data_IF_190671034858
#
_entry.id   IF_190671034858
#
_cell.length_a   1.000
_cell.length_b   1.000
_cell.length_c   1.000
_cell.angle_alpha   90.00
_cell.angle_beta   90.00
_cell.angle_gamma   90.00
#
_symmetry.space_group_name_H-M   'P 1'
#
loop_
_entity.id
_entity.type
_entity.pdbx_description
1 polymer ?
#
# COMPACT_ATOMS: atom_id res chain seq x y z
N UNK A 1 9.02 27.09 -29.91
CA UNK A 1 7.96 27.49 -29.57
C UNK A 1 7.89 27.05 -28.21
N UNK A 2 7.60 28.14 -27.01
CA UNK A 2 8.26 27.71 -26.10
C UNK A 2 6.63 26.74 -25.17
N UNK A 3 7.17 25.94 -24.08
CA UNK A 3 5.75 25.94 -23.27
C UNK A 3 5.93 25.01 -22.10
N UNK A 4 6.64 23.87 -21.75
CA UNK A 4 7.02 22.90 -20.79
C UNK A 4 8.09 23.61 -19.47
N UNK A 5 9.06 24.50 -19.61
CA UNK A 5 9.71 24.67 -18.66
C UNK A 5 9.44 25.50 -17.41
N UNK A 6 8.00 26.25 -17.60
CA UNK A 6 7.74 27.20 -16.46
C UNK A 6 7.24 26.77 -15.30
N UNK A 7 6.89 25.93 -15.12
CA UNK A 7 5.56 25.67 -13.87
C UNK A 7 6.14 24.71 -12.79
N UNK A 8 7.69 24.83 -12.48
CA UNK A 8 8.70 24.47 -11.38
C UNK A 8 8.62 25.23 -10.65
N UNK A 9 8.32 26.75 -10.48
CA UNK A 9 8.20 27.85 -9.93
C UNK A 9 7.43 28.47 -9.13
N UNK A 10 5.75 27.57 -9.66
CA UNK A 10 4.96 28.01 -8.73
C UNK A 10 3.84 27.30 -8.05
N UNK A 11 4.37 26.40 -7.33
CA UNK A 11 3.71 25.54 -6.49
C UNK A 11 3.53 25.37 -5.06
N UNK A 12 3.57 26.47 -4.32
CA UNK A 12 2.49 26.44 -2.70
C UNK A 12 1.38 25.87 -2.86
N UNK A 13 0.62 26.28 -3.46
CA UNK A 13 -0.99 26.19 -3.45
C UNK A 13 -1.30 24.64 -4.09
N UNK A 14 -0.56 24.01 -4.36
CA UNK A 14 -0.88 22.54 -4.80
C UNK A 14 -0.42 21.20 -3.98
N UNK A 15 0.04 21.55 -2.62
CA UNK A 15 0.45 20.80 -2.11
C UNK A 15 -0.40 20.16 -0.35
N UNK A 16 -1.24 20.93 -0.55
CA UNK A 16 -2.27 20.44 0.34
C UNK A 16 -3.40 20.01 -0.67
N UNK A 17 -3.07 18.64 -0.43
CA UNK A 17 -4.20 17.57 -1.23
C UNK A 17 -3.75 16.47 -1.07
N UNK A 18 -4.29 15.20 -1.34
CA UNK A 18 -4.49 13.72 -1.22
C UNK A 18 -3.15 13.37 -2.80
N UNK A 19 -3.90 13.96 -3.61
CA UNK A 19 -2.96 13.51 -4.89
C UNK A 19 -1.52 13.85 -4.93
N UNK A 20 -1.37 15.14 -4.19
CA UNK A 20 0.12 15.40 -3.77
C UNK A 20 0.54 14.05 -2.82
N UNK A 21 0.41 14.03 -1.70
CA UNK A 21 0.57 13.57 -0.22
C UNK A 21 0.57 11.87 -1.00
N UNK A 22 0.12 11.46 -2.30
CA UNK A 22 0.19 10.29 -2.86
C UNK A 22 1.00 9.79 -3.17
N UNK A 23 1.67 11.16 -3.99
CA UNK A 23 3.10 10.93 -4.65
C UNK A 23 4.04 10.30 -3.78
N UNK A 24 4.84 9.18 -4.06
CA UNK A 24 6.55 8.20 -3.59
C UNK A 24 6.69 9.13 -3.00
N UNK A 25 7.46 10.10 -3.38
CA UNK A 25 8.73 11.21 -2.99
C UNK A 25 8.18 11.83 -2.03
N UNK A 26 6.89 12.73 -1.83
CA UNK A 26 5.67 13.27 -0.77
C UNK A 26 5.49 12.20 0.36
N UNK A 27 5.10 11.18 -0.04
CA UNK A 27 5.15 10.33 1.29
C UNK A 27 6.22 9.75 1.59
N UNK A 28 6.93 9.53 1.10
CA UNK A 28 8.40 8.89 1.93
C UNK A 28 9.04 10.76 2.46
N UNK A 29 8.51 12.02 2.21
CA UNK A 29 9.04 13.69 3.36
C UNK A 29 8.07 13.48 4.15
N UNK A 30 6.84 12.90 4.12
CA UNK A 30 5.83 12.80 5.09
C UNK A 30 6.85 11.97 6.42
N UNK A 31 6.62 10.83 5.72
CA UNK A 31 7.45 9.67 6.58
C UNK A 31 8.60 10.23 7.74
N UNK A 32 9.52 11.39 7.01
CA UNK A 32 10.94 11.75 8.03
C UNK A 32 9.90 12.67 8.92
N UNK A 33 8.91 12.88 8.76
CA UNK A 33 8.02 14.16 9.84
C UNK A 33 7.20 13.20 10.99
N UNK A 34 6.67 12.19 10.65
CA UNK A 34 5.34 11.42 11.13
C UNK A 34 6.18 9.97 11.70
N UNK A 35 6.05 9.63 12.83
CA UNK A 35 6.77 8.90 13.47
C UNK A 35 5.98 7.79 14.09
N UNK A 36 6.43 6.37 14.25
CA UNK A 36 5.53 5.71 15.64
C UNK A 36 6.02 6.09 17.05
N UNK A 37 5.39 6.01 17.65
CA UNK A 37 4.96 6.38 19.10
C UNK A 37 5.33 5.17 20.05
N UNK A 38 6.05 5.13 21.04
CA UNK A 38 7.10 4.10 21.49
C UNK A 38 5.65 3.41 22.49
N UNK A 39 4.43 3.92 22.75
CA UNK A 39 3.34 2.79 23.45
C UNK A 39 2.01 3.08 22.65
N UNK A 40 2.39 3.48 21.56
CA UNK A 40 1.18 2.45 20.62
C UNK A 40 1.31 1.38 19.96
N UNK A 41 0.73 0.63 19.90
CA UNK A 41 0.94 -0.73 18.61
C UNK A 41 0.51 0.05 17.44
N UNK A 42 0.61 -0.31 16.31
CA UNK A 42 1.00 -0.13 14.98
C UNK A 42 0.14 -1.83 14.08
N UNK A 43 -0.94 -1.42 13.34
CA UNK A 43 -0.94 -2.21 12.38
C UNK A 43 -1.35 -1.76 11.16
N UNK A 44 -0.79 -3.21 10.28
CA UNK A 44 -0.81 -2.88 8.56
C UNK A 44 -1.47 -4.22 8.17
N UNK A 45 -2.25 -4.03 7.41
CA UNK A 45 -2.97 -4.72 6.05
C UNK A 45 -2.57 -4.67 4.90
N UNK A 46 -2.17 -5.44 4.44
CA UNK A 46 -1.97 -5.40 2.68
C UNK A 46 -2.27 -5.99 1.98
N UNK A 47 -2.88 -5.71 0.74
CA UNK A 47 -3.96 -6.57 0.08
C UNK A 47 -3.06 -6.84 -1.26
N UNK A 48 -3.41 -7.70 -1.93
CA UNK A 48 -2.68 -8.46 -3.11
C UNK A 48 -3.27 -9.06 -4.03
N UNK A 49 -3.80 -8.48 -5.15
CA UNK A 49 -4.90 -8.99 -6.45
C UNK A 49 -4.03 -9.45 -7.50
N UNK A 50 -3.18 -9.74 -7.11
CA UNK A 50 -1.74 -9.96 -8.46
C UNK A 50 -1.74 -11.52 -8.52
N UNK A 51 -0.97 -12.08 -9.37
CA UNK A 51 -0.15 -13.23 -9.60
C UNK A 51 1.23 -12.98 -10.36
N UNK A 52 2.48 -14.33 -9.83
CA UNK A 52 3.19 -14.35 -11.19
C UNK A 52 2.92 -15.16 -12.36
N UNK A 53 3.07 -14.97 -13.62
CA UNK A 53 3.05 -16.14 -14.82
C UNK A 53 4.57 -17.09 -14.31
N UNK A 54 4.55 -18.17 -15.08
CA UNK A 54 5.75 -18.89 -15.59
C UNK A 54 6.58 -17.87 -15.79
N UNK A 55 6.41 -16.68 -16.45
CA UNK A 55 7.49 -15.93 -16.95
C UNK A 55 8.27 -14.83 -15.76
N UNK A 56 6.98 -14.95 -14.82
CA UNK A 56 7.63 -14.21 -13.50
C UNK A 56 6.95 -13.08 -13.76
N UNK A 57 6.24 -12.68 -14.65
CA UNK A 57 5.30 -11.48 -14.86
C UNK A 57 4.07 -11.06 -13.70
N UNK A 58 4.50 -9.49 -13.69
CA UNK A 58 2.67 -9.76 -12.74
C UNK A 58 1.71 -9.80 -13.28
N UNK A 59 0.53 -10.31 -13.01
CA UNK A 59 -0.87 -9.64 -13.70
C UNK A 59 -1.43 -9.91 -12.56
N UNK A 60 -3.05 -8.76 -13.56
CA UNK A 60 -3.96 -8.92 -12.12
C UNK A 60 -4.79 -10.00 -12.44
N UNK A 61 -4.96 -10.94 -11.17
CA UNK A 61 -6.09 -11.89 -11.18
C UNK A 61 -7.44 -11.30 -11.07
N UNK A 62 -8.49 -11.95 -12.26
CA UNK A 62 -9.35 -11.18 -12.48
C UNK A 62 -10.54 -11.78 -11.88
N UNK A 63 -10.56 -12.33 -10.50
CA UNK A 63 -10.91 -13.10 -9.66
C UNK A 63 -11.03 -11.83 -8.53
N UNK A 64 -9.87 -11.70 -8.12
CA UNK A 64 -9.64 -11.33 -7.52
C UNK A 64 -9.65 -9.23 -7.66
N UNK A 65 -9.54 -9.27 -8.25
CA UNK A 65 -9.44 -7.36 -8.69
C UNK A 65 -10.95 -7.21 -9.98
N UNK A 66 -11.77 -6.38 -9.01
CA UNK A 66 -12.67 -5.77 -9.63
C UNK A 66 -12.54 -4.99 -10.71
N UNK A 67 -13.56 -4.91 -11.86
CA UNK A 67 -13.39 -4.58 -13.01
C UNK A 67 -12.80 -3.00 -13.43
N UNK A 68 -13.34 -2.49 -12.37
CA UNK A 68 -13.31 -1.33 -12.58
C UNK A 68 -11.55 -0.70 -12.28
N UNK A 69 -10.72 -1.58 -11.35
CA UNK A 69 -9.23 -1.42 -11.00
C UNK A 69 -8.36 -2.78 -12.29
N UNK A 70 -8.87 -3.58 -13.17
CA UNK A 70 -7.84 -4.14 -14.01
C UNK A 70 -6.94 -3.12 -14.63
N UNK A 71 -7.27 -2.01 -15.12
CA UNK A 71 -6.94 -1.28 -16.06
C UNK A 71 -5.05 -0.62 -14.91
N UNK A 72 -5.84 -0.08 -13.66
CA UNK A 72 -4.41 0.10 -13.10
C UNK A 72 -3.84 -0.53 -12.39
N UNK A 73 -4.44 -2.00 -12.13
CA UNK A 73 -3.53 -2.86 -11.37
C UNK A 73 -2.55 -3.66 -13.12
N UNK A 74 -3.52 -3.40 -13.92
CA UNK A 74 -2.25 -3.43 -14.95
C UNK A 74 -0.90 -2.76 -14.89
N UNK A 75 -1.06 -1.61 -15.29
CA UNK A 75 0.13 -0.21 -14.90
C UNK A 75 1.16 -0.48 -13.95
N UNK A 76 0.17 -0.68 -12.62
CA UNK A 76 0.81 -1.37 -11.14
C UNK A 76 1.87 -2.53 -11.43
N UNK A 77 1.65 -3.33 -12.40
CA UNK A 77 2.45 -4.81 -12.63
C UNK A 77 3.51 -4.68 -13.35
N UNK A 78 3.20 -3.36 -14.44
CA UNK A 78 4.96 -3.32 -15.31
C UNK A 78 5.54 -2.23 -14.82
N UNK A 79 5.02 -1.04 -14.71
CA UNK A 79 5.66 -0.25 -13.72
C UNK A 79 7.25 -0.11 -13.02
N UNK A 80 8.09 0.34 -14.09
CA UNK A 80 9.29 0.71 -12.96
C UNK A 80 9.40 1.62 -13.52
N UNK A 81 10.82 2.13 -12.99
CA UNK A 81 11.34 3.45 -13.39
C UNK A 81 12.05 4.57 -11.81
N UNK A 82 11.91 5.63 -12.29
CA UNK A 82 12.77 6.66 -10.91
C UNK A 82 12.04 8.03 -10.60
N UNK A 83 11.21 7.83 -9.52
CA UNK A 83 10.80 9.28 -9.18
C UNK A 83 11.44 10.39 -9.38
N UNK A 84 11.23 11.68 -9.44
CA UNK A 84 11.86 12.82 -9.76
C UNK A 84 12.62 13.03 -8.53
N UNK A 85 12.39 12.99 -7.25
CA UNK A 85 12.99 12.51 -5.84
C UNK A 85 14.22 11.99 -6.04
N UNK A 86 14.15 10.73 -7.13
CA UNK A 86 15.01 9.76 -7.58
C UNK A 86 15.22 8.31 -6.91
N UNK A 87 14.09 7.77 -6.10
CA UNK A 87 13.28 7.12 -5.55
C UNK A 87 13.51 5.85 -6.44
N UNK A 88 14.04 4.60 -6.71
CA UNK A 88 13.73 3.41 -7.47
C UNK A 88 12.43 2.80 -7.25
N UNK A 89 11.79 2.05 -8.44
CA UNK A 89 10.32 1.94 -8.74
C UNK A 89 10.99 0.19 -9.26
N UNK A 90 11.07 -0.63 -8.27
CA UNK A 90 11.46 -1.86 -9.32
C UNK A 90 10.48 -3.25 -9.24
N UNK A 91 10.76 -3.76 -9.54
CA UNK A 91 9.81 -5.72 -9.64
C UNK A 91 9.02 -5.86 -8.12
N UNK A 92 9.52 -5.34 -7.15
CA UNK A 92 8.90 -5.40 -5.63
C UNK A 92 7.96 -4.26 -5.44
N UNK A 93 7.45 -3.56 -6.25
CA UNK A 93 6.58 -2.26 -6.44
C UNK A 93 5.18 -3.36 -6.88
N UNK A 94 5.53 -4.19 -7.87
CA UNK A 94 4.34 -4.39 -8.88
C UNK A 94 3.32 -5.43 -8.28
N UNK A 95 3.31 -6.31 -7.17
CA UNK A 95 2.45 -6.69 -6.49
C UNK A 95 1.19 -5.38 -5.89
N UNK A 96 0.09 -5.42 -6.20
CA UNK A 96 -0.96 -4.52 -6.03
C UNK A 96 -2.48 -5.43 -5.71
N UNK A 97 -3.30 -3.89 -5.18
CA UNK A 97 -4.72 -4.26 -5.02
C UNK A 97 -5.29 -3.69 -5.87
N UNK A 98 -4.62 -2.95 -6.78
CA UNK A 98 -5.54 -2.55 -8.03
C UNK A 98 -5.59 -1.18 -8.05
N UNK A 99 -4.92 -0.24 -6.84
CA UNK A 99 -4.70 0.88 -6.70
C UNK A 99 -3.50 1.49 -6.27
N UNK A 100 -3.03 0.41 -4.79
CA UNK A 100 -1.79 0.45 -3.98
C UNK A 100 -0.93 -0.41 -4.21
N UNK A 101 -0.29 -0.81 -4.38
CA UNK A 101 1.22 -1.66 -4.31
C UNK A 101 1.40 -2.21 -2.99
N UNK A 102 1.30 -3.73 -3.17
CA UNK A 102 0.96 -4.24 -1.96
C UNK A 102 2.09 -3.81 -0.73
N UNK A 103 3.52 -3.77 -1.42
CA UNK A 103 5.13 -3.62 -0.71
C UNK A 103 5.03 -1.92 -0.32
N UNK A 104 4.01 -0.88 -0.84
CA UNK A 104 3.31 0.31 -0.18
C UNK A 104 2.82 0.48 1.55
N UNK A 105 1.73 -0.76 1.42
CA UNK A 105 1.15 -0.90 2.32
C UNK A 105 1.54 -1.75 3.43
N UNK A 106 2.31 -2.76 3.63
CA UNK A 106 3.28 -2.83 4.46
C UNK A 106 3.28 -2.43 5.64
N UNK A 107 4.57 -1.21 5.38
CA UNK A 107 4.66 -0.22 6.51
C UNK A 107 5.06 1.14 5.40
N UNK A 108 5.09 2.39 6.38
CA UNK A 108 5.89 3.38 6.11
C UNK A 108 7.38 3.08 5.70
N UNK A 109 8.23 3.50 3.85
CA UNK A 109 9.43 3.39 3.91
C UNK A 109 10.41 3.49 4.92
N UNK A 110 10.86 2.71 5.76
CA UNK A 110 12.03 2.58 6.59
C UNK A 110 11.53 3.26 8.17
N UNK A 111 10.67 3.08 8.55
CA UNK A 111 9.45 2.83 10.02
C UNK A 111 9.63 1.42 10.58
N UNK A 112 10.40 1.43 11.60
CA UNK A 112 10.53 0.56 12.35
C UNK A 112 9.13 -0.97 11.88
N UNK A 113 9.28 -1.90 11.59
CA UNK A 113 8.45 -3.00 11.88
C UNK A 113 9.09 -4.11 11.63
N UNK A 114 7.76 -4.93 12.23
CA UNK A 114 8.25 -6.34 12.31
C UNK A 114 7.32 -7.16 11.21
N UNK A 115 7.23 -8.63 11.53
CA UNK A 115 6.09 -10.09 11.06
C UNK A 115 5.44 -9.65 12.52
N UNK A 116 3.71 -9.56 12.55
CA UNK A 116 3.40 -10.09 13.24
C UNK A 116 3.30 -11.24 13.98
N UNK A 117 3.66 -11.64 15.14
CA UNK A 117 3.54 -12.74 16.50
C UNK A 117 2.62 -11.99 16.95
N UNK A 118 1.31 -13.52 17.38
CA UNK A 118 0.62 -13.24 18.27
C UNK A 118 1.00 -13.45 19.83
N UNK A 119 2.37 -13.87 19.63
CA UNK A 119 2.83 -14.30 21.30
C UNK A 119 3.85 -12.97 21.56
N UNK A 120 4.18 -12.41 20.92
CA UNK A 120 4.78 -10.86 21.07
C UNK A 120 4.37 -10.04 20.05
N UNK A 121 3.19 -9.42 20.40
CA UNK A 121 3.01 -7.59 19.59
C UNK A 121 3.53 -6.95 20.24
N UNK A 122 3.95 -5.61 19.67
CA UNK A 122 5.27 -4.83 19.79
C UNK A 122 4.14 -3.74 19.68
N UNK A 123 4.97 -2.52 20.43
CA UNK A 123 4.50 -1.07 20.69
C UNK A 123 5.55 -0.35 20.03
N UNK A 124 5.59 0.64 19.53
CA UNK A 124 6.44 1.65 18.74
C UNK A 124 6.66 1.26 17.31
N UNK A 125 6.31 0.08 16.89
CA UNK A 125 6.67 -0.83 15.80
C UNK A 125 5.29 -0.56 15.19
N UNK A 126 5.15 -1.03 13.41
CA UNK A 126 4.59 -2.00 12.56
C UNK A 126 4.54 -3.24 12.61
N UNK A 127 3.25 -3.99 13.49
CA UNK A 127 3.05 -5.30 13.22
C UNK A 127 2.22 -5.60 12.07
N UNK A 128 3.51 -5.88 11.14
CA UNK A 128 2.71 -6.64 9.67
C UNK A 128 2.10 -7.50 9.65
N UNK A 129 1.11 -7.54 9.27
CA UNK A 129 -0.10 -8.25 8.96
C UNK A 129 -0.12 -9.65 7.90
N UNK A 130 -0.53 -10.60 7.97
CA UNK A 130 -0.43 -11.54 6.31
C UNK A 130 -0.97 -10.85 5.48
N UNK A 131 -0.63 -10.86 4.37
CA UNK A 131 -1.11 -10.35 3.11
C UNK A 131 -2.41 -11.06 2.37
N UNK A 132 -3.53 -10.10 2.50
CA UNK A 132 -4.81 -10.73 2.06
C UNK A 132 -5.23 -11.01 0.42
N UNK A 133 -4.88 -11.68 -0.02
CA UNK A 133 -5.50 -12.35 -1.49
C UNK A 133 -6.61 -11.00 -1.82
N UNK A 134 -6.59 -10.32 -2.17
CA UNK A 134 -8.01 -9.12 -3.05
C UNK A 134 -7.26 -7.85 -3.35
N UNK A 135 -8.30 -7.52 -4.02
CA UNK A 135 -8.20 -5.97 -4.16
C UNK A 135 -8.45 -4.96 -3.11
N UNK A 136 -8.05 -3.24 -3.57
CA UNK A 136 -8.48 -2.44 -2.86
C UNK A 136 -9.58 -2.10 -1.87
N UNK A 137 -11.01 -2.96 -2.39
CA UNK A 137 -11.89 -2.86 -1.60
C UNK A 137 -12.22 -4.41 -0.71
N UNK A 138 -11.33 -5.10 -0.44
CA UNK A 138 -11.76 -6.26 -0.14
C UNK A 138 -12.04 -6.14 1.40
N UNK A 139 -11.06 -5.47 2.28
CA UNK A 139 -11.53 -5.36 3.71
C UNK A 139 -12.58 -4.28 4.01
N UNK A 140 -13.04 -3.20 3.23
CA UNK A 140 -13.70 -2.34 3.10
C UNK A 140 -15.33 -3.52 3.14
N UNK A 141 -15.31 -4.87 2.30
CA UNK A 141 -16.39 -5.14 2.19
C UNK A 141 -16.98 -5.47 1.03
N UNK A 142 -16.80 -5.14 0.24
CA UNK A 142 -17.05 -4.68 -1.21
C UNK A 142 -16.72 -6.55 -1.75
N UNK A 143 -16.06 -7.03 -1.80
CA UNK A 143 -15.73 -8.53 -1.79
C UNK A 143 -15.93 -9.63 -0.94
N UNK A 144 -17.47 -10.17 -1.15
CA UNK A 144 -18.20 -11.21 -0.74
C UNK A 144 -17.74 -12.65 -0.75
N UNK A 145 -17.39 -12.73 -1.98
CA UNK A 145 -17.28 -14.07 -2.49
C UNK A 145 -15.53 -14.73 -2.07
N UNK A 146 -14.69 -13.94 -2.03
CA UNK A 146 -13.41 -14.58 -1.85
C UNK A 146 -12.77 -14.16 -0.55
N UNK A 147 -13.77 -13.18 0.26
CA UNK A 147 -13.44 -12.93 1.52
C UNK A 147 -14.62 -12.46 2.63
N UNK A 148 -14.17 -13.19 3.72
CA UNK A 148 -15.18 -13.12 5.15
C UNK A 148 -15.07 -11.79 5.62
N UNK A 149 -15.51 -10.44 5.56
CA UNK A 149 -15.27 -9.51 5.93
C UNK A 149 -15.41 -9.68 6.95
N UNK A 150 -17.05 -9.93 7.75
CA UNK A 150 -17.33 -10.79 9.03
C UNK A 150 -16.57 -11.27 10.13
N UNK A 151 -15.56 -12.03 9.54
CA UNK A 151 -14.67 -13.18 10.53
C UNK A 151 -13.32 -12.15 10.84
N UNK A 152 -13.14 -11.54 9.35
CA UNK A 152 -12.22 -10.70 9.95
C UNK A 152 -12.35 -9.75 10.70
N UNK A 153 -12.83 -8.61 10.50
CA UNK A 153 -12.90 -8.09 12.01
C UNK A 153 -13.54 -8.29 13.16
N UNK A 154 -14.33 -9.78 13.56
CA UNK A 154 -14.04 -10.04 14.85
C UNK A 154 -12.93 -10.30 15.20
N UNK A 155 -12.38 -11.44 14.10
CA UNK A 155 -10.68 -11.20 14.63
C UNK A 155 -10.23 -10.33 15.11
N UNK A 156 -9.94 -9.56 13.97
CA UNK A 156 -9.37 -7.89 14.03
C UNK A 156 -9.37 -7.31 15.73
N UNK A 157 -10.87 -7.03 16.30
CA UNK A 157 -11.69 -6.75 17.32
C UNK A 157 -10.89 -7.28 18.46
N UNK A 158 -11.22 -8.74 18.45
CA UNK A 158 -10.90 -9.77 19.37
C UNK A 158 -9.33 -9.85 19.70
N UNK A 159 -8.87 -9.73 18.60
CA UNK A 159 -7.16 -9.28 18.94
C UNK A 159 -6.88 -8.33 19.71
N UNK A 160 -7.39 -7.52 19.22
CA UNK A 160 -7.38 -5.81 19.95
C UNK A 160 -7.21 -5.80 21.14
N UNK A 161 -8.83 -6.59 21.74
CA UNK A 161 -9.29 -6.24 23.26
C UNK A 161 -8.13 -6.88 23.95
N UNK A 162 -7.22 -7.94 23.31
CA UNK A 162 -6.52 -8.78 24.34
C UNK A 162 -5.24 -8.15 24.49
N UNK A 163 -4.31 -6.88 23.76
CA UNK A 163 -3.71 -6.35 24.12
C UNK A 163 -3.73 -5.14 25.45
#
# INVERSE_FOLDING_TARGET
MNGFNSAAAIIPKFSDNALYDMMIDNAMALNKRISTVSCIYYFSYACDGTYRDEDGNCLPDNKLIASQYTQSAKILCSYTGKTPGGYVIDERWQANDGLVNTYSALAPIGAPSVQYDSSNVRTGVWNIMEVVKGDHTTLQGAQRENFNGRLFWVDLLSMINSL
#
